data_IF_807647635091
#
_entry.id   IF_807647635091
#
_cell.length_a   1.000
_cell.length_b   1.000
_cell.length_c   1.000
_cell.angle_alpha   90.00
_cell.angle_beta   90.00
_cell.angle_gamma   90.00
#
_symmetry.space_group_name_H-M   'P 1'
#
loop_
_entity.id
_entity.type
_entity.pdbx_description
1 polymer ?
#
# COMPACT_ATOMS: atom_id res chain seq x y z
N UNK A 1 19.16 53.98 -14.94
CA UNK A 1 20.03 52.98 -13.78
C UNK A 1 19.65 52.46 -12.91
N UNK A 2 18.53 51.09 -13.44
CA UNK A 2 17.99 50.44 -13.02
C UNK A 2 17.87 49.38 -11.55
N UNK A 3 16.65 50.00 -11.04
CA UNK A 3 16.48 48.87 -9.41
C UNK A 3 16.40 47.59 -9.82
N UNK A 4 17.72 47.06 -8.79
CA UNK A 4 17.54 45.52 -8.49
C UNK A 4 16.46 44.86 -7.83
N UNK A 5 15.50 44.02 -8.42
CA UNK A 5 14.28 43.39 -8.39
C UNK A 5 14.62 41.99 -7.72
N UNK A 6 14.74 41.61 -6.44
CA UNK A 6 15.05 40.78 -5.78
C UNK A 6 13.63 40.08 -5.66
N UNK A 7 13.96 38.77 -6.91
CA UNK A 7 12.66 37.61 -6.81
C UNK A 7 13.05 36.80 -5.56
N UNK A 8 12.63 36.61 -4.41
CA UNK A 8 12.61 35.62 -3.32
C UNK A 8 11.98 34.31 -3.86
N UNK A 9 12.56 33.29 -4.35
CA UNK A 9 12.30 32.21 -4.54
C UNK A 9 11.10 31.50 -3.46
N UNK A 10 9.99 31.36 -2.82
CA UNK A 10 9.51 30.81 -2.03
C UNK A 10 10.49 29.44 -1.98
N UNK A 11 10.69 28.61 -0.53
CA UNK A 11 11.67 27.87 -0.32
C UNK A 11 10.65 26.53 -0.74
N UNK A 12 11.47 25.88 -2.17
CA UNK A 12 10.74 24.48 -2.20
C UNK A 12 10.29 23.68 -0.55
N UNK A 13 9.48 22.99 -1.04
CA UNK A 13 8.80 22.23 -0.04
C UNK A 13 9.19 20.72 0.05
N UNK A 14 9.58 20.38 1.13
CA UNK A 14 10.83 19.04 0.82
C UNK A 14 9.90 18.30 0.44
N UNK A 15 10.23 17.92 -0.87
CA UNK A 15 9.67 16.92 -1.60
C UNK A 15 9.91 15.27 -0.69
N UNK A 16 9.06 14.89 -0.73
CA UNK A 16 8.56 13.74 0.59
C UNK A 16 9.17 12.56 -0.54
N UNK A 17 10.39 12.31 -0.92
CA UNK A 17 10.64 11.35 -1.61
C UNK A 17 10.37 10.01 -0.71
N UNK A 18 9.04 9.59 -1.52
CA UNK A 18 8.64 7.86 -0.96
C UNK A 18 9.97 6.61 -1.48
N UNK A 19 9.85 6.43 -0.16
CA UNK A 19 11.45 4.90 -0.72
C UNK A 19 10.79 3.83 -1.91
N UNK A 20 11.48 4.13 -2.99
CA UNK A 20 11.46 3.49 -4.19
C UNK A 20 10.98 1.46 -3.85
N UNK A 21 11.28 1.09 -2.29
CA UNK A 21 11.18 0.00 -1.77
C UNK A 21 10.65 0.29 -0.78
N UNK A 22 9.84 -0.84 -0.95
CA UNK A 22 8.75 -1.37 0.10
C UNK A 22 9.42 -1.89 1.55
N UNK A 23 10.60 -2.06 1.53
CA UNK A 23 11.37 -3.10 2.33
C UNK A 23 11.94 -1.72 4.01
N UNK A 24 11.31 -0.62 3.46
CA UNK A 24 11.43 0.54 4.50
C UNK A 24 10.25 0.89 5.58
N UNK A 25 9.60 0.05 4.97
CA UNK A 25 7.70 -0.04 5.71
C UNK A 25 8.40 -0.89 6.82
N UNK A 26 7.50 -0.10 8.27
CA UNK A 26 7.03 -1.11 9.47
C UNK A 26 6.92 -2.82 9.15
N UNK A 27 7.58 -3.48 9.82
CA UNK A 27 7.01 -5.01 9.28
C UNK A 27 5.40 -5.06 9.61
N UNK A 28 4.83 -5.05 10.29
CA UNK A 28 3.59 -5.49 10.09
C UNK A 28 2.99 -4.97 8.56
N UNK A 29 3.45 -3.84 8.14
CA UNK A 29 2.80 -3.42 6.72
C UNK A 29 3.70 -4.40 5.68
N UNK A 30 4.77 -4.74 5.43
CA UNK A 30 5.19 -5.53 4.85
C UNK A 30 4.61 -6.94 4.39
N UNK A 31 4.71 -7.23 6.18
CA UNK A 31 4.18 -8.87 6.37
C UNK A 31 2.39 -9.12 5.74
N UNK A 32 1.78 -8.32 5.87
CA UNK A 32 0.46 -7.85 4.99
C UNK A 32 0.55 -8.23 3.55
N UNK A 33 1.35 -7.08 3.10
CA UNK A 33 1.50 -6.95 1.45
C UNK A 33 2.06 -8.08 0.78
N UNK A 34 2.92 -9.19 1.61
CA UNK A 34 2.86 -10.34 1.49
C UNK A 34 1.67 -11.53 1.35
N UNK A 35 1.21 -11.16 2.17
CA UNK A 35 0.16 -12.08 2.54
C UNK A 35 -0.89 -11.79 1.26
N UNK A 36 -1.22 -10.43 1.17
CA UNK A 36 -2.26 -9.60 0.26
C UNK A 36 -1.67 -10.34 -1.20
N UNK A 37 -0.58 -10.05 -1.48
CA UNK A 37 -0.05 -10.63 -2.86
C UNK A 37 -0.34 -12.26 -3.00
N UNK A 38 0.08 -13.19 -2.10
CA UNK A 38 -0.38 -14.27 -2.20
C UNK A 38 -1.51 -14.67 -2.07
N UNK A 39 -2.56 -14.08 -1.26
CA UNK A 39 -4.01 -14.89 -1.13
C UNK A 39 -4.59 -14.14 -2.86
N UNK A 40 -4.25 -12.69 -3.50
CA UNK A 40 -4.54 -12.32 -4.40
C UNK A 40 -3.76 -13.80 -5.70
N UNK A 41 -2.96 -14.42 -5.40
CA UNK A 41 -1.84 -15.16 -6.67
C UNK A 41 -3.51 -17.01 -6.23
N UNK A 42 -3.70 -16.91 -4.85
CA UNK A 42 -4.57 -17.84 -4.28
C UNK A 42 -6.00 -17.99 -5.68
N UNK A 43 -6.62 -16.61 -5.43
CA UNK A 43 -7.42 -15.86 -6.90
C UNK A 43 -7.22 -16.63 -8.03
N UNK A 44 -6.15 -16.56 -8.59
CA UNK A 44 -5.88 -16.04 -9.93
C UNK A 44 -4.74 -17.54 -10.40
N UNK A 45 -4.90 -18.42 -9.92
CA UNK A 45 -4.37 -20.14 -10.35
C UNK A 45 -3.91 -20.38 -11.90
N UNK A 46 -3.13 -20.53 -12.07
CA UNK A 46 -2.60 -20.67 -13.37
C UNK A 46 -3.42 -22.04 -14.51
N UNK A 47 -3.82 -21.27 -15.23
CA UNK A 47 -4.53 -22.64 -16.33
C UNK A 47 -3.61 -23.38 -16.73
N UNK A 48 -3.75 -24.37 -17.65
CA UNK A 48 -3.61 -25.33 -18.57
C UNK A 48 -2.52 -24.95 -19.28
N UNK A 49 -1.30 -25.39 -19.15
CA UNK A 49 -0.27 -24.76 -19.85
C UNK A 49 0.39 -23.11 -20.00
N UNK A 50 -0.40 -22.34 -18.78
CA UNK A 50 0.20 -21.37 -18.46
C UNK A 50 1.70 -21.27 -17.11
N UNK A 51 2.19 -20.46 -17.40
CA UNK A 51 2.90 -19.86 -16.34
C UNK A 51 2.50 -19.94 -14.65
N UNK A 52 3.11 -19.84 -13.97
CA UNK A 52 2.99 -19.11 -12.37
C UNK A 52 3.68 -18.31 -11.74
N UNK A 53 4.10 -17.14 -12.89
CA UNK A 53 4.83 -16.23 -13.02
C UNK A 53 4.12 -15.29 -12.00
N UNK A 54 4.56 -14.06 -11.35
CA UNK A 54 4.05 -12.69 -10.82
C UNK A 54 3.16 -11.89 -11.93
N UNK A 55 3.66 -11.82 -12.92
CA UNK A 55 3.34 -11.60 -14.42
C UNK A 55 2.06 -11.94 -14.31
N UNK A 56 1.81 -13.08 -15.04
CA UNK A 56 1.19 -14.04 -15.25
C UNK A 56 0.01 -14.10 -14.50
N UNK A 57 0.10 -14.00 -12.91
CA UNK A 57 -0.72 -13.56 -12.24
C UNK A 57 -1.31 -12.06 -12.61
N UNK A 58 -0.97 -11.01 -12.77
CA UNK A 58 -1.09 -9.88 -12.51
C UNK A 58 -2.05 -9.91 -13.70
N UNK A 59 -1.37 -10.53 -14.91
CA UNK A 59 -1.95 -10.25 -16.14
C UNK A 59 -3.59 -10.77 -16.16
N UNK A 60 -3.99 -12.29 -15.22
CA UNK A 60 -5.15 -12.82 -15.14
C UNK A 60 -5.89 -11.94 -14.31
N UNK A 61 -5.55 -11.18 -13.13
CA UNK A 61 -5.76 -10.10 -12.19
C UNK A 61 -6.15 -9.34 -13.05
N UNK A 62 -5.82 -8.69 -14.04
CA UNK A 62 -5.93 -7.37 -14.44
C UNK A 62 -7.43 -7.95 -15.75
N UNK A 63 -6.87 -9.24 -16.49
CA UNK A 63 -8.14 -10.00 -17.21
C UNK A 63 -9.70 -10.22 -16.54
N UNK A 64 -9.40 -10.41 -14.97
CA UNK A 64 -10.56 -10.14 -14.45
C UNK A 64 -11.18 -9.19 -13.74
N UNK A 65 -10.19 -7.97 -13.57
CA UNK A 65 -10.92 -6.32 -13.70
C UNK A 65 -11.75 -6.31 -14.58
N UNK A 66 -11.14 -6.42 -15.47
CA UNK A 66 -11.45 -5.77 -17.11
C UNK A 66 -12.76 -6.69 -17.51
N UNK A 67 -13.15 -7.40 -17.01
CA UNK A 67 -14.29 -8.27 -16.92
C UNK A 67 -15.89 -7.28 -16.59
N UNK A 68 -15.67 -6.48 -15.65
CA UNK A 68 -16.79 -6.31 -14.74
C UNK A 68 -17.03 -4.79 -15.37
N UNK A 69 -17.48 -4.21 -14.42
CA UNK A 69 -18.28 -2.80 -15.07
C UNK A 69 -17.26 -1.67 -14.45
N UNK A 70 -15.93 -1.83 -13.86
CA UNK A 70 -15.02 -0.97 -13.81
C UNK A 70 -14.23 -1.21 -15.04
N UNK A 71 -14.19 -1.24 -16.06
CA UNK A 71 -12.92 -1.70 -16.99
C UNK A 71 -12.49 -0.52 -17.52
N UNK A 72 -13.21 0.81 -17.09
CA UNK A 72 -12.56 2.23 -18.27
C UNK A 72 -11.60 2.52 -17.14
N UNK A 73 -11.94 2.31 -15.33
CA UNK A 73 -11.01 2.88 -14.86
C UNK A 73 -9.68 1.89 -14.91
N UNK A 74 -9.94 0.51 -14.80
CA UNK A 74 -9.04 -0.60 -15.30
C UNK A 74 -7.90 -0.20 -16.02
N UNK A 75 -8.51 0.25 -17.17
CA UNK A 75 -7.69 0.72 -18.26
C UNK A 75 -6.97 1.80 -18.24
N UNK A 76 -7.70 2.88 -17.52
CA UNK A 76 -6.62 4.41 -17.35
C UNK A 76 -5.58 3.60 -15.93
N UNK A 77 -5.96 2.44 -15.51
CA UNK A 77 -4.82 1.83 -14.35
C UNK A 77 -3.93 1.60 -14.91
N UNK A 78 -4.12 1.10 -16.14
CA UNK A 78 -2.94 -0.44 -16.80
C UNK A 78 -2.17 1.18 -17.60
N UNK A 79 -2.97 1.90 -18.18
CA UNK A 79 -2.26 3.64 -18.85
C UNK A 79 -1.85 4.20 -17.72
N UNK A 80 -1.46 3.85 -16.71
CA UNK A 80 -0.84 4.78 -15.88
C UNK A 80 0.55 4.06 -16.09
N UNK A 81 1.71 5.43 -16.02
CA UNK A 81 3.00 5.06 -16.23
C UNK A 81 3.92 5.36 -15.11
N UNK A 82 4.64 4.66 -14.21
CA UNK A 82 5.04 5.03 -12.92
C UNK A 82 4.25 4.48 -11.39
N UNK A 83 4.24 3.54 -11.05
CA UNK A 83 3.69 2.51 -10.00
C UNK A 83 3.26 3.66 -8.81
N UNK A 84 3.55 4.31 -8.68
CA UNK A 84 3.37 5.80 -7.41
C UNK A 84 3.44 6.95 -7.94
N UNK A 85 2.81 7.60 -9.53
CA UNK A 85 2.83 8.52 -9.37
C UNK A 85 1.20 8.93 -8.26
N UNK A 86 0.94 10.01 -7.81
CA UNK A 86 -0.56 10.79 -7.65
C UNK A 86 -1.45 10.05 -8.26
N UNK A 87 -1.24 10.90 -9.23
CA UNK A 87 -2.31 10.18 -10.55
C UNK A 87 -2.76 8.64 -10.55
N UNK A 88 -1.54 7.70 -10.20
CA UNK A 88 -2.06 6.45 -10.51
C UNK A 88 -2.65 5.64 -8.89
N UNK A 89 -2.30 6.67 -8.10
CA UNK A 89 -2.75 6.01 -6.72
C UNK A 89 -4.29 6.85 -6.03
N UNK A 90 -4.76 7.88 -7.25
CA UNK A 90 -5.93 8.05 -7.53
C UNK A 90 -6.99 7.61 -7.86
N UNK A 91 -6.23 6.87 -9.02
CA UNK A 91 -7.21 6.06 -9.93
C UNK A 91 -7.26 4.86 -9.72
N UNK A 92 -6.44 4.43 -8.85
CA UNK A 92 -6.27 2.66 -7.79
C UNK A 92 -7.40 3.04 -6.78
N UNK A 93 -7.54 4.01 -6.60
CA UNK A 93 -8.76 4.58 -5.68
C UNK A 93 -10.32 4.45 -6.30
N UNK A 94 -10.25 5.15 -6.68
CA UNK A 94 -11.52 4.94 -7.91
C UNK A 94 -12.01 3.59 -8.57
N UNK A 95 -11.04 2.88 -8.52
CA UNK A 95 -10.93 1.16 -8.90
C UNK A 95 -11.53 0.75 -7.65
N UNK A 96 -10.82 0.77 -7.22
CA UNK A 96 -11.72 0.68 -5.36
C UNK A 96 -13.03 0.88 -5.13
N UNK A 97 -12.77 2.14 -5.35
CA UNK A 97 -14.81 2.55 -5.19
C UNK A 97 -15.74 2.07 -5.86
N UNK A 98 -15.17 1.96 -7.20
CA UNK A 98 -15.95 1.59 -8.24
C UNK A 98 -16.45 -0.28 -7.99
N UNK A 99 -15.58 -1.33 -7.27
CA UNK A 99 -15.30 -2.73 -7.19
C UNK A 99 -16.49 -2.61 -6.45
N UNK A 100 -16.49 -1.95 -4.82
CA UNK A 100 -17.48 -1.60 -3.76
C UNK A 100 -18.45 -1.25 -3.54
N UNK A 101 -18.91 -0.82 -5.13
CA UNK A 101 -19.91 0.00 -5.93
C UNK A 101 -20.82 -0.76 -6.64
N UNK A 102 -20.01 -2.01 -6.63
CA UNK A 102 -20.56 -2.87 -7.89
C UNK A 102 -20.47 -4.73 -7.13
N UNK A 103 -20.45 -4.58 -6.01
CA UNK A 103 -19.70 -5.82 -5.20
C UNK A 103 -19.73 -7.56 -5.88
N UNK A 104 -21.08 -7.36 -6.77
CA UNK A 104 -21.45 -8.52 -6.73
C UNK A 104 -20.55 -9.37 -8.03
N UNK A 105 -19.73 -8.79 -9.01
CA UNK A 105 -18.90 -9.42 -9.44
C UNK A 105 -17.61 -9.25 -9.16
N UNK A 106 -16.95 -8.30 -7.79
CA UNK A 106 -15.90 -8.08 -7.72
C UNK A 106 -15.62 -8.95 -6.01
N UNK A 107 -16.73 -9.03 -5.36
CA UNK A 107 -16.49 -10.25 -4.08
C UNK A 107 -15.30 -10.97 -4.00
N UNK A 108 -15.17 -11.67 -4.81
CA UNK A 108 -13.69 -12.90 -4.07
C UNK A 108 -12.48 -11.89 -4.37
N UNK A 109 -12.26 -10.60 -4.85
CA UNK A 109 -11.35 -9.54 -4.45
C UNK A 109 -11.73 -8.77 -3.39
N UNK A 110 -12.66 -8.50 -3.59
CA UNK A 110 -13.25 -7.59 -2.63
C UNK A 110 -13.14 -8.32 -0.64
N UNK A 111 -13.07 -9.50 -0.80
CA UNK A 111 -13.00 -10.30 0.35
C UNK A 111 -11.45 -10.62 0.64
N UNK A 112 -10.61 -10.77 -0.18
CA UNK A 112 -9.11 -11.09 0.17
C UNK A 112 -9.05 -9.78 0.42
N UNK A 113 -9.48 -7.75 -0.05
CA UNK A 113 -8.92 -7.00 0.64
C UNK A 113 -9.31 -6.44 1.97
N UNK A 114 -10.46 -7.15 2.34
CA UNK A 114 -10.98 -6.71 3.39
C UNK A 114 -10.56 -7.59 4.29
N UNK A 115 -10.06 -8.49 4.75
CA UNK A 115 -9.19 -10.09 5.27
C UNK A 115 -7.83 -8.96 5.25
N UNK A 116 -7.40 -8.99 4.59
CA UNK A 116 -5.81 -7.79 4.59
C UNK A 116 -6.03 -6.80 5.42
N UNK A 117 -7.04 -5.99 4.99
CA UNK A 117 -7.20 -4.64 6.40
C UNK A 117 -7.62 -4.95 7.50
N UNK A 118 -8.23 -5.90 7.46
CA UNK A 118 -8.88 -6.69 9.09
C UNK A 118 -7.79 -6.66 9.74
N UNK A 119 -6.50 -8.04 9.29
CA UNK A 119 -5.92 -8.43 9.84
C UNK A 119 -4.09 -7.47 9.75
N UNK A 120 -4.34 -6.19 8.85
CA UNK A 120 -3.21 -5.03 9.05
C UNK A 120 -3.24 -4.64 10.54
N UNK A 121 -4.86 -3.85 10.56
CA UNK A 121 -5.57 -3.38 11.84
C UNK A 121 -4.88 -3.93 12.93
N UNK A 122 -5.10 -5.76 12.92
CA UNK A 122 -4.46 -6.56 14.30
C UNK A 122 -3.23 -6.29 14.72
N UNK A 123 -2.46 -6.72 13.62
CA UNK A 123 -1.15 -6.74 13.57
C UNK A 123 -0.38 -5.37 14.20
N UNK A 124 -0.97 -3.78 13.53
CA UNK A 124 -0.39 -2.89 14.04
C UNK A 124 -0.75 -2.55 15.32
N UNK A 125 -2.07 -2.92 15.60
CA UNK A 125 -2.25 -2.67 17.24
C UNK A 125 -1.41 -3.52 18.27
N UNK A 126 -1.34 -4.58 17.92
CA UNK A 126 0.14 -5.72 18.44
C UNK A 126 1.46 -4.76 18.39
N UNK A 127 1.60 -4.59 17.46
CA UNK A 127 3.12 -3.64 16.92
C UNK A 127 3.00 -2.61 18.10
N UNK A 128 1.97 -1.40 18.14
CA UNK A 128 2.09 -0.40 18.88
C UNK A 128 1.96 -0.91 20.31
N UNK A 129 1.09 -1.60 20.79
CA UNK A 129 1.07 -1.92 22.22
C UNK A 129 2.70 -2.74 22.72
N UNK A 130 3.60 -3.70 21.85
CA UNK A 130 4.67 -3.92 22.21
C UNK A 130 5.93 -2.84 22.45
N UNK A 131 5.78 -1.86 20.97
CA UNK A 131 6.69 -0.57 21.18
C UNK A 131 6.15 -0.04 22.58
N UNK A 132 5.12 0.21 22.71
CA UNK A 132 4.81 0.96 24.23
C UNK A 132 5.41 0.41 25.57
N UNK A 133 5.00 -1.01 25.31
CA UNK A 133 6.16 -1.63 26.67
C UNK A 133 7.31 -1.51 26.59
N UNK A 134 7.98 -1.59 25.38
CA UNK A 134 9.32 -1.56 25.22
C UNK A 134 9.88 -0.10 25.97
N UNK A 135 9.37 0.98 25.47
CA UNK A 135 9.52 2.02 26.03
C UNK A 135 9.29 2.69 27.20
N UNK A 136 8.02 1.98 27.83
CA UNK A 136 8.16 2.13 29.03
C UNK A 136 9.42 1.24 29.97
N UNK A 137 9.55 0.31 29.54
CA UNK A 137 10.54 -0.84 30.17
C UNK A 137 11.68 -0.17 30.45
N UNK A 138 12.12 0.96 29.21
CA UNK A 138 13.26 1.56 28.90
C UNK A 138 13.78 2.80 29.55
N UNK A 139 12.67 3.48 29.62
CA UNK A 139 12.31 4.59 30.52
C UNK A 139 12.51 4.02 32.16
N UNK A 140 11.64 3.01 32.53
CA UNK A 140 12.06 2.27 34.00
C UNK A 140 13.35 1.94 34.15
N UNK A 141 14.26 1.38 33.81
CA UNK A 141 15.25 1.46 33.29
C UNK A 141 16.25 2.49 33.25
N UNK A 142 16.08 3.39 32.62
CA UNK A 142 16.73 4.59 32.66
C UNK A 142 16.71 5.57 34.23
N UNK A 143 15.04 5.45 34.47
CA UNK A 143 15.19 5.96 36.06
C UNK A 143 16.00 5.34 36.97
N UNK A 144 15.97 3.94 37.25
CA UNK A 144 16.62 3.10 37.91
C UNK A 144 17.95 3.62 37.58
N UNK A 145 18.67 3.76 36.62
CA UNK A 145 19.86 4.36 36.46
C UNK A 145 20.46 5.15 37.29
N UNK A 146 19.68 6.62 37.16
CA UNK A 146 19.63 7.47 37.51
C UNK A 146 19.06 7.75 39.12
N UNK A 147 18.72 6.99 39.83
CA UNK A 147 18.47 6.69 41.35
C UNK A 147 19.75 6.14 41.81
N UNK A 148 20.80 5.64 41.07
CA UNK A 148 21.97 5.02 41.74
C UNK A 148 22.91 6.01 41.52
N UNK A 149 22.92 7.06 41.65
CA UNK A 149 24.12 8.30 42.10
C UNK A 149 23.42 8.97 43.16
#
# INVERSE_FOLDING_TARGET
MGIASSIQFPPAKPEQEKPEDFSDWPYPMTANAELLIKNIHGLFPPRAGESSTDEAVEARYFEFLRGGCCKDVVKALEDCEGPRSTKCKEIAGMLFNCMYSHPDYYQPVIAVFEASVEQLDKDLKVFRAKKQREESFEKANLFKGFKRF
#
